data_IF_212972427218
#
_entry.id   IF_212972427218
#
_cell.length_a   1.000
_cell.length_b   1.000
_cell.length_c   1.000
_cell.angle_alpha   90.00
_cell.angle_beta   90.00
_cell.angle_gamma   90.00
#
_symmetry.space_group_name_H-M   'P 1'
#
loop_
_entity.id
_entity.type
_entity.pdbx_description
1 polymer ?
#
# COMPACT_ATOMS: atom_id res chain seq x y z
N UNK A 1 10.99 3.86 0.89
CA UNK A 1 10.90 4.78 -1.02
C UNK A 1 10.57 3.52 -2.07
N UNK A 2 10.87 2.06 -2.09
CA UNK A 2 11.29 1.76 -2.95
C UNK A 2 9.49 1.16 -3.14
N UNK A 3 9.04 0.59 -1.88
CA UNK A 3 7.67 -0.08 -2.02
C UNK A 3 6.09 1.01 -2.60
N UNK A 4 6.45 2.17 -2.31
CA UNK A 4 6.13 3.31 -2.45
C UNK A 4 5.87 3.56 -4.04
N UNK A 5 6.61 3.26 -4.63
CA UNK A 5 6.75 3.46 -6.53
C UNK A 5 5.71 1.83 -6.77
N UNK A 6 5.49 0.83 -6.22
CA UNK A 6 4.80 0.22 -6.26
C UNK A 6 3.54 0.43 -6.11
N UNK A 7 2.87 0.54 -4.94
CA UNK A 7 2.18 1.57 -4.57
C UNK A 7 1.22 2.48 -5.39
N UNK A 8 1.82 3.37 -5.89
CA UNK A 8 1.63 4.02 -6.72
C UNK A 8 0.91 3.80 -7.94
N UNK A 9 1.75 3.31 -8.34
CA UNK A 9 1.67 1.90 -9.55
C UNK A 9 -0.06 1.05 -9.54
N UNK A 10 0.13 0.75 -8.12
CA UNK A 10 -0.94 -0.17 -8.23
C UNK A 10 -2.50 0.88 -8.21
N UNK A 11 -2.15 1.81 -7.22
CA UNK A 11 -3.02 2.86 -7.69
C UNK A 11 -4.03 3.41 -8.61
N UNK A 12 -2.67 3.88 -9.32
CA UNK A 12 -2.94 4.63 -11.02
C UNK A 12 -3.84 3.41 -11.57
N UNK A 13 -3.84 1.94 -11.20
CA UNK A 13 -4.77 0.75 -11.94
C UNK A 13 -6.15 0.76 -11.62
N UNK A 14 -6.63 1.29 -10.53
CA UNK A 14 -7.82 1.48 -9.65
C UNK A 14 -9.20 1.59 -10.66
N UNK A 15 -10.07 0.69 -10.89
CA UNK A 15 -11.11 0.80 -11.83
C UNK A 15 -10.67 -0.02 -13.15
N UNK A 16 -9.78 -0.11 -13.73
CA UNK A 16 -9.87 -1.00 -14.92
C UNK A 16 -9.92 -2.09 -14.77
N UNK A 17 -10.36 -3.12 -15.85
CA UNK A 17 -10.99 -4.25 -15.85
C UNK A 17 -9.58 -5.25 -15.66
N UNK A 18 -10.51 -6.55 -15.54
CA UNK A 18 -9.80 -7.93 -15.34
C UNK A 18 -9.98 -9.36 -16.29
N UNK A 19 -8.90 -9.44 -17.22
CA UNK A 19 -8.62 -10.65 -18.21
C UNK A 19 -7.85 -11.55 -17.40
N UNK A 20 -7.92 -12.95 -17.24
CA UNK A 20 -6.91 -13.67 -17.40
C UNK A 20 -5.73 -13.66 -18.18
N UNK A 21 -4.86 -13.80 -17.38
CA UNK A 21 -3.35 -13.51 -18.58
C UNK A 21 -3.09 -12.00 -18.73
N UNK A 22 -3.85 -11.10 -18.57
CA UNK A 22 -3.87 -10.07 -19.35
C UNK A 22 -2.72 -9.14 -18.61
N UNK A 23 -2.00 -7.91 -19.33
CA UNK A 23 -0.95 -7.06 -18.45
C UNK A 23 -0.76 -5.86 -18.97
N UNK A 24 -2.39 -5.50 -18.91
CA UNK A 24 -2.21 -3.61 -19.26
C UNK A 24 -2.91 -3.23 -20.75
N UNK A 25 -3.12 -4.59 -21.35
CA UNK A 25 -3.68 -4.17 -22.65
C UNK A 25 -4.79 -3.44 -23.18
N UNK A 26 -5.42 -2.89 -23.56
CA UNK A 26 -7.05 -2.79 -23.90
C UNK A 26 -7.54 -3.73 -24.28
N UNK A 27 -8.41 -4.32 -23.50
CA UNK A 27 -9.92 -5.43 -23.56
C UNK A 27 -10.20 -4.90 -25.01
N UNK A 28 -9.90 -6.48 -25.93
CA UNK A 28 -11.03 -6.48 -27.56
C UNK A 28 -11.91 -8.00 -27.40
N UNK A 29 -13.01 -7.94 -27.95
CA UNK A 29 -13.36 -9.46 -28.31
C UNK A 29 -12.09 -10.47 -28.88
N UNK A 30 -11.30 -9.46 -29.92
CA UNK A 30 -10.10 -10.75 -30.50
C UNK A 30 -9.05 -11.02 -29.22
N UNK A 31 -8.64 -10.29 -28.59
CA UNK A 31 -7.78 -10.16 -27.14
C UNK A 31 -8.55 -11.39 -26.40
N UNK A 32 -10.29 -10.97 -25.94
CA UNK A 32 -10.85 -12.31 -25.20
C UNK A 32 -10.80 -13.70 -26.02
N UNK A 33 -11.00 -13.57 -27.16
CA UNK A 33 -11.04 -15.00 -27.84
C UNK A 33 -9.73 -15.62 -27.65
N UNK A 34 -8.51 -14.74 -27.91
CA UNK A 34 -7.01 -15.31 -27.64
C UNK A 34 -7.09 -15.84 -26.40
N UNK A 35 -7.06 -15.27 -25.35
CA UNK A 35 -7.11 -15.63 -23.89
C UNK A 35 -8.37 -16.49 -23.82
N UNK A 36 -9.35 -16.79 -24.09
CA UNK A 36 -10.03 -17.65 -24.01
C UNK A 36 -9.62 -19.71 -24.80
N UNK A 37 -8.71 -19.24 -25.64
CA UNK A 37 -7.89 -20.61 -26.33
C UNK A 37 -7.10 -20.89 -25.82
N UNK A 38 -6.14 -19.56 -24.94
CA UNK A 38 -4.78 -19.86 -23.87
C UNK A 38 -5.23 -20.65 -22.82
N UNK A 39 -7.19 -20.19 -22.34
CA UNK A 39 -7.09 -20.75 -20.95
C UNK A 39 -8.40 -21.34 -21.06
N UNK A 40 -8.40 -22.28 -21.31
CA UNK A 40 -9.69 -23.10 -21.86
C UNK A 40 -10.61 -22.63 -20.27
N UNK A 41 -10.16 -23.42 -18.75
CA UNK A 41 -10.49 -23.14 -18.07
C UNK A 41 -11.20 -21.81 -17.85
N UNK A 42 -10.78 -21.23 -17.88
CA UNK A 42 -11.25 -19.87 -18.27
C UNK A 42 -11.92 -18.81 -19.15
N UNK A 43 -12.22 -19.39 -19.78
CA UNK A 43 -13.02 -19.13 -21.24
C UNK A 43 -14.13 -18.86 -21.06
N UNK A 44 -15.50 -19.41 -20.42
CA UNK A 44 -16.41 -18.86 -20.39
C UNK A 44 -16.73 -17.25 -19.25
N UNK A 45 -15.27 -17.04 -18.71
CA UNK A 45 -15.39 -15.79 -17.61
C UNK A 45 -14.61 -14.69 -18.47
N UNK A 46 -13.72 -15.32 -19.26
CA UNK A 46 -13.08 -14.19 -20.64
C UNK A 46 -13.94 -14.01 -20.94
N UNK A 47 -15.11 -14.60 -21.93
CA UNK A 47 -16.06 -14.43 -22.93
C UNK A 47 -16.94 -13.28 -22.87
N UNK A 48 -17.39 -14.08 -21.56
CA UNK A 48 -19.23 -14.06 -21.10
C UNK A 48 -18.92 -12.29 -20.52
N UNK A 49 -18.09 -12.48 -19.13
CA UNK A 49 -18.27 -11.81 -18.01
C UNK A 49 -16.88 -10.46 -18.65
N UNK A 50 -15.78 -10.83 -19.37
CA UNK A 50 -15.30 -10.10 -19.55
C UNK A 50 -15.39 -9.09 -20.75
N UNK A 51 -16.66 -9.29 -21.69
CA UNK A 51 -16.97 -8.38 -22.34
C UNK A 51 -17.33 -7.21 -21.95
N UNK A 52 -17.78 -6.89 -20.44
CA UNK A 52 -17.91 -5.73 -20.50
C UNK A 52 -16.62 -4.48 -19.91
N UNK A 53 -15.58 -5.13 -20.31
CA UNK A 53 -14.11 -4.23 -20.38
C UNK A 53 -13.41 -4.08 -21.64
N UNK A 54 -14.50 -4.38 -23.07
CA UNK A 54 -14.21 -4.02 -23.99
C UNK A 54 -13.98 -2.66 -23.98
N UNK A 55 -13.05 -2.10 -24.91
CA UNK A 55 -12.43 -0.53 -25.10
C UNK A 55 -11.81 -0.16 -23.77
N UNK A 56 -11.27 -1.22 -22.56
CA UNK A 56 -10.65 -0.90 -21.52
C UNK A 56 -9.13 -1.51 -21.05
N UNK A 57 -8.11 -1.00 -20.43
CA UNK A 57 -7.05 -1.43 -20.09
C UNK A 57 -7.78 -3.18 -18.90
N UNK A 58 -6.78 -3.74 -19.21
CA UNK A 58 -6.80 -5.31 -17.97
C UNK A 58 -5.98 -5.76 -17.56
N UNK A 59 -5.93 -6.18 -16.52
CA UNK A 59 -4.88 -7.11 -15.74
C UNK A 59 -5.27 -8.14 -15.47
N UNK A 60 -4.46 -9.14 -14.81
CA UNK A 60 -4.77 -10.38 -14.54
C UNK A 60 -4.15 -9.98 -12.94
N UNK A 61 -4.52 -10.63 -11.67
CA UNK A 61 -3.96 -10.47 -10.51
C UNK A 61 -2.07 -10.59 -10.00
N UNK A 62 -1.92 -11.49 -10.85
CA UNK A 62 0.24 -11.35 -10.69
C UNK A 62 0.68 -10.75 -11.89
N UNK A 63 0.16 -10.19 -12.71
CA UNK A 63 0.50 -9.29 -13.92
C UNK A 63 0.69 -7.93 -13.04
N UNK A 64 -0.44 -7.21 -12.35
CA UNK A 64 -0.62 -6.12 -12.09
C UNK A 64 0.26 -6.18 -10.49
N UNK A 65 0.62 -7.07 -9.98
CA UNK A 65 1.73 -6.69 -9.15
C UNK A 65 3.08 -7.45 -9.62
N UNK A 66 3.54 -7.82 -10.74
CA UNK A 66 4.52 -7.79 -11.29
C UNK A 66 4.94 -6.62 -12.00
N UNK A 67 3.89 -5.92 -12.62
CA UNK A 67 4.17 -4.52 -13.17
C UNK A 67 4.22 -3.73 -11.90
N UNK A 68 3.98 -3.64 -10.72
CA UNK A 68 4.13 -2.82 -9.82
C UNK A 68 5.29 -3.12 -9.11
N UNK A 69 5.66 -3.91 -8.76
CA UNK A 69 7.23 -4.50 -8.26
C UNK A 69 8.26 -3.97 -9.51
N UNK A 70 7.95 -4.45 -10.85
CA UNK A 70 8.97 -3.36 -11.70
C UNK A 70 8.94 -1.64 -11.66
N UNK A 71 7.84 -1.05 -11.49
CA UNK A 71 8.10 0.25 -11.13
C UNK A 71 9.11 0.48 -9.69
N UNK A 72 8.46 -0.49 -9.13
CA UNK A 72 9.92 -0.47 -7.64
C UNK A 72 11.46 -0.82 -7.69
N UNK A 73 11.68 -1.14 -9.19
CA UNK A 73 12.65 -1.80 -9.60
C UNK A 73 13.14 -2.94 -9.34
N UNK A 74 11.79 -4.25 -8.97
CA UNK A 74 11.71 -4.91 -8.05
C UNK A 74 11.59 -6.62 -9.69
N UNK A 75 12.37 -7.19 -9.75
CA UNK A 75 11.58 -8.35 -10.83
C UNK A 75 10.79 -9.24 -10.31
N UNK A 76 9.57 -9.86 -10.55
CA UNK A 76 8.84 -10.90 -10.09
C UNK A 76 8.09 -11.68 -10.91
N UNK A 77 8.66 -13.43 -11.32
CA UNK A 77 8.07 -14.08 -11.91
C UNK A 77 6.48 -13.69 -12.81
N UNK A 78 5.80 -14.67 -13.28
CA UNK A 78 4.73 -14.57 -13.84
C UNK A 78 3.98 -15.90 -13.01
N UNK A 79 2.63 -15.37 -12.58
CA UNK A 79 1.95 -16.04 -11.57
C UNK A 79 2.18 -16.38 -10.37
N UNK A 80 1.54 -16.31 -9.47
CA UNK A 80 1.38 -16.05 -7.89
C UNK A 80 2.36 -17.37 -7.51
N UNK A 81 2.02 -18.18 -7.74
CA UNK A 81 3.07 -19.56 -7.28
C UNK A 81 4.34 -19.09 -7.38
N UNK A 82 4.60 -18.70 -8.71
CA UNK A 82 5.61 -18.46 -8.87
C UNK A 82 6.27 -17.27 -8.20
N UNK A 83 5.76 -16.32 -8.23
CA UNK A 83 6.25 -14.94 -7.39
C UNK A 83 5.98 -15.57 -6.04
N UNK A 84 5.22 -16.23 -5.14
CA UNK A 84 5.26 -16.99 -4.05
C UNK A 84 7.05 -17.66 -3.48
N UNK A 85 6.95 -18.69 -4.39
CA UNK A 85 8.20 -19.63 -4.64
C UNK A 85 9.48 -18.76 -5.07
N UNK A 86 9.40 -18.14 -6.02
CA UNK A 86 10.55 -18.02 -6.90
C UNK A 86 11.40 -16.42 -7.04
N UNK A 87 10.16 -15.60 -6.51
CA UNK A 87 10.99 -13.81 -6.48
C UNK A 87 11.77 -13.94 -4.82
N UNK A 88 12.41 -12.60 -5.08
CA UNK A 88 13.42 -12.53 -4.30
C UNK A 88 13.15 -11.63 -2.95
N UNK A 89 12.29 -12.43 -2.07
CA UNK A 89 11.69 -11.89 -1.37
C UNK A 89 12.62 -12.07 0.18
N UNK A 90 12.53 -11.15 0.48
CA UNK A 90 13.62 -10.57 2.09
C UNK A 90 12.47 -11.08 3.40
N UNK A 91 11.09 -10.62 3.16
CA UNK A 91 10.55 -11.42 4.47
C UNK A 91 9.15 -12.09 3.74
N UNK A 92 8.90 -12.81 4.57
CA UNK A 92 7.68 -13.66 4.32
C UNK A 92 7.18 -14.10 5.11
N UNK A 93 6.07 -13.72 5.52
CA UNK A 93 4.79 -14.77 6.77
C UNK A 93 3.11 -14.87 6.68
N UNK A 94 2.62 -15.81 7.21
CA UNK A 94 1.38 -15.62 7.02
C UNK A 94 0.34 -14.04 7.75
N UNK A 95 -0.79 -13.70 7.23
CA UNK A 95 -1.84 -13.04 7.77
C UNK A 95 -1.78 -12.25 8.87
N UNK A 96 -1.42 -12.81 9.73
CA UNK A 96 -1.85 -12.80 11.31
C UNK A 96 -0.45 -11.97 11.80
N UNK A 97 0.89 -12.10 10.53
CA UNK A 97 2.01 -11.35 11.20
C UNK A 97 2.22 -10.45 10.25
N UNK A 98 1.10 -9.37 9.46
CA UNK A 98 1.20 -8.40 7.87
C UNK A 98 1.95 -7.58 8.93
N UNK A 99 3.01 -6.68 8.72
CA UNK A 99 3.80 -5.66 9.14
C UNK A 99 2.35 -4.33 8.69
N UNK A 100 2.36 -3.85 9.64
CA UNK A 100 1.89 -2.65 10.25
C UNK A 100 2.34 -1.07 8.83
N UNK A 101 1.47 -0.26 8.61
CA UNK A 101 2.63 0.94 7.71
C UNK A 101 3.74 0.75 6.69
N UNK A 102 3.58 -0.94 6.20
CA UNK A 102 4.64 -1.19 5.23
C UNK A 102 3.82 -1.77 3.80
N UNK A 103 4.44 -1.77 2.41
CA UNK A 103 3.58 -1.56 1.12
C UNK A 103 4.39 -3.27 1.17
N UNK A 104 3.41 -4.26 1.52
CA UNK A 104 3.91 -5.85 1.09
C UNK A 104 2.91 -6.14 0.00
N UNK A 105 3.21 -7.55 -0.48
CA UNK A 105 2.64 -8.80 -1.62
C UNK A 105 1.76 -9.26 -0.81
N UNK A 106 0.44 -9.21 -1.06
CA UNK A 106 -0.32 -9.91 -0.43
C UNK A 106 -0.30 -11.68 -1.61
N UNK A 107 -0.88 -12.44 -0.43
CA UNK A 107 -1.33 -14.24 -1.13
C UNK A 107 -2.54 -14.71 -0.54
N UNK A 108 -3.22 -14.90 -1.17
CA UNK A 108 -4.52 -16.58 -0.73
C UNK A 108 -3.79 -18.08 -1.25
N UNK A 109 -3.60 -18.51 -0.68
CA UNK A 109 -3.68 -19.74 -0.96
C UNK A 109 -4.75 -20.76 -1.00
N UNK A 110 -4.91 -21.94 -1.62
CA UNK A 110 -5.86 -22.61 -1.43
C UNK A 110 -5.12 -24.14 -1.77
N UNK A 111 -4.81 -25.01 -1.49
CA UNK A 111 -4.35 -26.28 -1.28
C UNK A 111 -2.78 -25.87 -1.28
N UNK A 112 -2.12 -26.27 -2.52
CA UNK A 112 -0.64 -26.43 -2.54
C UNK A 112 0.02 -25.70 -3.24
N UNK A 113 -1.04 -24.43 -4.16
CA UNK A 113 -1.13 -23.45 -5.12
C UNK A 113 -1.02 -21.87 -4.49
N UNK A 114 -0.45 -20.31 -4.52
CA UNK A 114 -0.86 -19.01 -4.19
C UNK A 114 -2.07 -18.87 -5.80
N UNK A 115 -3.43 -19.22 -5.00
CA UNK A 115 -4.46 -18.41 -6.16
C UNK A 115 -4.25 -17.20 -6.76
N UNK A 116 -4.25 -16.13 -5.81
CA UNK A 116 -4.11 -14.70 -6.06
C UNK A 116 -3.37 -14.07 -5.00
N UNK A 117 -2.92 -12.54 -5.89
CA UNK A 117 -2.38 -11.70 -5.38
C UNK A 117 -2.49 -10.72 -5.43
N UNK A 118 -2.01 -9.54 -4.45
CA UNK A 118 -2.46 -8.28 -4.46
C UNK A 118 -0.99 -7.59 -3.57
N UNK A 119 -1.70 -5.99 -3.48
CA UNK A 119 -0.65 -5.17 -3.06
C UNK A 119 -1.23 -5.13 -1.48
N UNK A 120 -0.84 -4.70 -0.78
CA UNK A 120 -1.14 -3.99 0.44
C UNK A 120 -0.20 -2.82 0.90
N UNK A 121 -1.44 -1.66 0.88
CA UNK A 121 -0.99 -0.15 0.91
C UNK A 121 -0.05 0.53 2.28
N UNK A 122 0.10 -0.11 2.95
CA UNK A 122 0.38 -0.12 5.03
C UNK A 122 -0.35 0.78 5.30
N UNK A 123 -1.85 1.14 5.04
CA UNK A 123 -2.94 1.71 5.36
C UNK A 123 -3.75 0.89 5.92
N UNK A 124 -3.93 -0.56 5.82
CA UNK A 124 -5.25 -1.42 6.29
C UNK A 124 -5.80 -1.60 5.00
N UNK A 125 -5.41 -0.82 3.97
CA UNK A 125 -6.12 -1.36 2.41
C UNK A 125 -5.41 -2.34 1.54
N UNK A 126 -5.74 -2.46 0.35
CA UNK A 126 -5.15 -3.33 -0.83
C UNK A 126 -5.72 -2.27 -1.72
N UNK A 127 -4.76 -2.78 -3.06
CA UNK A 127 -5.08 -2.72 -4.29
C UNK A 127 -4.96 -4.41 -5.13
N UNK A 128 -5.94 -4.87 -5.69
CA UNK A 128 -6.09 -6.13 -6.65
C UNK A 128 -6.46 -6.30 -7.68
N UNK A 129 -6.28 -6.76 -8.72
CA UNK A 129 -6.92 -7.14 -9.47
C UNK A 129 -8.26 -8.58 -9.41
N UNK A 130 -8.89 -8.05 -8.72
CA UNK A 130 -9.86 -9.08 -8.08
C UNK A 130 -10.50 -10.03 -8.80
N UNK A 131 -10.51 -9.90 -10.34
CA UNK A 131 -11.26 -11.21 -10.94
C UNK A 131 -12.17 -10.35 -12.01
N UNK A 132 -12.47 -11.40 -12.85
CA UNK A 132 -13.50 -10.74 -13.94
C UNK A 132 -14.85 -9.71 -13.87
N UNK A 133 -15.50 -10.04 -12.50
CA UNK A 133 -16.38 -9.44 -12.43
C UNK A 133 -16.35 -8.19 -11.87
N UNK A 134 -15.34 -7.92 -11.04
CA UNK A 134 -14.16 -6.54 -10.25
C UNK A 134 -13.52 -5.60 -10.95
N UNK A 135 -12.72 -6.73 -11.88
CA UNK A 135 -11.67 -5.64 -12.38
C UNK A 135 -10.68 -5.32 -10.98
N UNK A 136 -9.87 -4.29 -10.84
CA UNK A 136 -8.86 -3.56 -10.20
C UNK A 136 -9.67 -2.73 -9.12
N UNK A 137 -9.41 -3.56 -7.98
CA UNK A 137 -9.79 -2.56 -6.88
C UNK A 137 -9.24 -1.91 -5.79
N UNK A 138 -9.69 -0.94 -5.11
CA UNK A 138 -9.17 -1.13 -3.81
C UNK A 138 -10.15 -0.91 -2.33
N UNK A 139 -9.76 -1.80 -1.71
CA UNK A 139 -10.50 -2.32 -0.40
C UNK A 139 -9.69 -2.52 1.03
N UNK A 140 -10.21 -2.48 2.01
CA UNK A 140 -9.45 -3.20 3.19
C UNK A 140 -9.15 -4.29 3.08
N UNK A 141 -8.06 -4.73 3.61
CA UNK A 141 -7.10 -5.74 4.00
C UNK A 141 -7.76 -7.14 4.10
N UNK A 142 -8.77 -6.89 5.36
CA UNK A 142 -9.67 -7.64 6.01
C UNK A 142 -10.89 -8.39 4.97
N UNK A 143 -11.08 -7.55 4.25
CA UNK A 143 -12.56 -7.94 3.17
C UNK A 143 -11.88 -8.80 2.32
N UNK A 144 -10.83 -9.26 1.99
CA UNK A 144 -10.61 -10.50 1.32
C UNK A 144 -9.68 -11.20 1.85
N UNK A 145 -9.97 -12.82 1.97
CA UNK A 145 -9.34 -14.00 2.27
C UNK A 145 -7.71 -14.19 1.79
N UNK A 146 -6.97 -13.32 2.55
CA UNK A 146 -5.41 -13.07 2.37
C UNK A 146 -4.90 -14.37 3.08
N UNK A 147 -4.10 -14.82 3.43
CA UNK A 147 -3.23 -15.96 3.55
C UNK A 147 -1.91 -15.97 4.40
N UNK A 148 -0.96 -14.89 3.31
CA UNK A 148 0.53 -14.66 3.54
C UNK A 148 0.66 -13.36 2.84
N UNK A 149 1.81 -12.73 3.38
CA UNK A 149 2.58 -11.35 2.61
C UNK A 149 3.79 -12.35 2.63
N UNK A 150 4.49 -11.09 1.38
CA UNK A 150 6.15 -11.07 1.04
C UNK A 150 6.54 -9.85 1.07
N UNK A 151 7.84 -9.49 1.37
CA UNK A 151 8.25 -8.20 0.80
C UNK A 151 9.84 -8.85 0.43
N UNK A 152 10.29 -7.77 -1.15
CA UNK A 152 11.31 -7.85 -1.49
C UNK A 152 12.20 -6.57 -0.89
N UNK A 153 11.22 -6.52 0.49
CA UNK A 153 12.25 -5.40 1.01
C UNK A 153 12.56 -5.63 2.39
N UNK A 154 14.01 -5.55 3.05
CA UNK A 154 14.12 -5.29 4.55
C UNK A 154 12.76 -4.37 5.18
N UNK A 155 12.48 -5.26 6.28
CA UNK A 155 11.66 -4.10 7.20
C UNK A 155 12.49 -2.64 7.06
N UNK A 156 11.70 -2.06 7.37
CA UNK A 156 11.55 -0.61 7.69
C UNK A 156 12.40 -1.19 8.62
N UNK A 157 13.34 -0.55 8.60
CA UNK A 157 13.98 -0.50 10.75
C UNK A 157 13.08 -0.07 11.25
N UNK A 158 11.94 -1.02 12.04
CA UNK A 158 10.98 -0.12 12.88
C UNK A 158 11.89 0.74 13.70
N UNK A 159 11.47 1.89 14.23
CA UNK A 159 12.17 2.77 15.08
C UNK A 159 12.85 2.09 15.70
N UNK A 160 14.50 2.00 15.98
CA UNK A 160 14.84 1.99 16.50
C UNK A 160 14.17 1.97 17.69
N UNK A 161 14.91 0.83 18.83
CA UNK A 161 14.10 0.59 20.57
C UNK A 161 14.93 1.91 21.06
N UNK A 162 14.33 2.98 20.85
CA UNK A 162 15.08 4.31 21.47
C UNK A 162 15.40 4.04 22.64
N UNK A 163 16.55 4.50 22.92
CA UNK A 163 17.27 4.45 24.91
C UNK A 163 15.75 5.22 25.09
N UNK A 164 16.14 5.11 26.97
CA UNK A 164 15.24 5.35 27.53
C UNK A 164 15.33 7.31 27.35
N UNK A 165 14.03 7.56 26.75
CA UNK A 165 13.90 8.77 26.28
C UNK A 165 13.97 9.27 27.84
N UNK A 166 14.46 10.56 27.83
CA UNK A 166 14.29 11.41 29.02
C UNK A 166 12.51 12.09 29.26
N UNK A 167 12.31 12.80 30.24
CA UNK A 167 10.74 12.57 30.31
C UNK A 167 10.16 13.08 28.95
N UNK A 168 9.16 12.48 28.77
CA UNK A 168 8.35 13.64 27.76
C UNK A 168 7.99 14.60 28.16
N UNK A 169 8.55 15.32 26.94
CA UNK A 169 8.36 16.97 27.53
C UNK A 169 7.44 16.97 26.63
N UNK A 170 6.49 18.05 27.55
CA UNK A 170 5.17 18.95 27.09
C UNK A 170 5.83 19.89 26.21
N UNK A 171 5.10 20.09 24.86
CA UNK A 171 4.98 21.48 24.40
C UNK A 171 3.75 22.16 24.14
N UNK A 172 3.52 23.05 23.05
CA UNK A 172 2.31 23.81 22.21
C UNK A 172 2.92 23.70 21.12
N UNK A 173 1.87 23.71 20.19
CA UNK A 173 1.82 24.26 18.43
C UNK A 173 1.59 25.26 18.61
N UNK A 174 2.04 26.34 17.55
CA UNK A 174 2.77 27.19 17.86
C UNK A 174 2.81 27.90 16.59
N UNK A 175 1.75 28.81 16.03
CA UNK A 175 1.85 28.94 14.30
C UNK A 175 1.07 30.55 14.50
N UNK A 176 2.67 31.65 13.92
CA UNK A 176 2.53 33.19 14.05
C UNK A 176 0.74 33.39 13.20
N UNK A 177 0.22 32.53 12.13
CA UNK A 177 -0.74 33.22 11.57
C UNK A 177 -1.81 32.62 12.35
N UNK A 178 -1.35 31.62 13.41
CA UNK A 178 -2.88 31.08 13.71
C UNK A 178 -3.53 29.77 13.27
N UNK A 179 -3.08 29.51 11.79
CA UNK A 179 -3.26 28.32 11.06
C UNK A 179 -3.23 27.10 11.41
N UNK A 180 -3.97 25.91 11.03
CA UNK A 180 -3.23 24.15 11.49
C UNK A 180 -2.34 24.27 11.32
N UNK A 181 -1.03 23.58 11.94
CA UNK A 181 0.06 23.02 11.25
C UNK A 181 -0.16 21.31 10.82
N UNK A 182 0.53 21.12 9.54
CA UNK A 182 0.07 19.61 9.64
C UNK A 182 1.55 18.88 10.13
N UNK A 183 1.04 17.93 10.82
CA UNK A 183 1.29 16.18 11.24
C UNK A 183 1.64 15.85 10.50
N UNK A 184 3.19 15.12 9.87
CA UNK A 184 3.34 14.08 8.70
C UNK A 184 3.76 13.07 9.21
N UNK A 185 2.89 11.97 8.74
CA UNK A 185 3.77 10.61 8.69
C UNK A 185 5.13 10.12 8.41
N UNK A 186 5.92 11.17 7.71
CA UNK A 186 7.50 11.14 7.81
C UNK A 186 7.96 12.96 8.28
N UNK A 187 8.87 12.57 8.77
CA UNK A 187 9.83 14.07 8.63
C UNK A 187 10.47 14.78 7.25
N UNK A 188 9.54 15.20 6.05
CA UNK A 188 9.93 15.97 5.04
C UNK A 188 8.84 16.98 4.14
N UNK A 189 8.49 17.81 3.57
CA UNK A 189 7.99 18.49 3.10
C UNK A 189 7.58 18.14 2.00
N UNK A 190 7.80 16.76 1.50
CA UNK A 190 7.28 16.25 0.11
C UNK A 190 5.81 16.12 -0.23
N UNK A 191 5.38 15.37 -0.82
CA UNK A 191 4.07 14.14 -1.31
C UNK A 191 4.35 13.33 0.14
N UNK A 192 3.50 13.47 1.37
CA UNK A 192 3.58 13.01 2.14
C UNK A 192 2.07 12.71 2.80
N UNK A 193 1.42 11.80 3.71
CA UNK A 193 -0.07 11.97 4.00
C UNK A 193 0.35 13.01 5.41
N UNK A 194 -0.84 13.59 5.96
CA UNK A 194 -0.52 14.65 7.11
C UNK A 194 -1.76 14.69 7.21
N UNK A 195 -2.05 15.25 8.95
CA UNK A 195 -3.54 15.42 9.53
C UNK A 195 -3.15 16.64 10.00
N UNK A 196 -4.31 17.52 10.52
CA UNK A 196 -3.80 19.13 10.94
C UNK A 196 -4.17 19.23 12.19
N UNK A 197 -3.30 19.97 12.81
CA UNK A 197 -3.46 20.10 14.35
C UNK A 197 -3.47 21.78 14.20
N UNK A 198 -4.61 22.29 14.99
CA UNK A 198 -4.40 23.73 15.94
C UNK A 198 -3.28 24.42 16.50
N UNK A 199 -3.42 25.41 16.41
CA UNK A 199 -2.20 26.54 16.62
C UNK A 199 -2.74 26.31 18.29
N UNK A 200 -2.17 26.34 19.62
CA UNK A 200 -2.73 26.59 21.17
C UNK A 200 -2.85 25.04 21.13
N UNK A 201 -2.38 24.29 20.33
CA UNK A 201 -2.63 22.50 20.90
C UNK A 201 -1.61 22.10 21.53
N UNK A 202 -1.96 21.45 22.77
CA UNK A 202 -0.43 20.70 23.67
C UNK A 202 -0.37 19.49 23.12
N UNK A 203 0.93 19.58 22.88
CA UNK A 203 1.75 18.12 22.41
C UNK A 203 3.06 16.85 23.08
N UNK A 204 2.86 16.17 23.09
CA UNK A 204 3.88 15.46 23.55
C UNK A 204 5.16 15.47 22.51
N UNK A 205 6.17 15.56 22.71
CA UNK A 205 7.11 15.35 22.18
C UNK A 205 8.07 13.75 22.43
N UNK A 206 7.92 13.02 21.29
CA UNK A 206 8.28 11.74 21.79
C UNK A 206 9.98 11.82 21.63
N UNK A 207 10.19 12.11 20.00
CA UNK A 207 11.29 12.69 20.03
C UNK A 207 11.92 14.27 18.93
N UNK A 208 12.87 14.64 20.20
CA UNK A 208 13.25 15.96 19.30
C UNK A 208 14.23 15.80 18.53
N UNK A 209 14.14 16.61 17.69
CA UNK A 209 14.77 17.08 16.43
C UNK A 209 15.33 18.70 16.06
N UNK A 210 16.68 18.91 15.82
CA UNK A 210 16.48 20.30 15.25
C UNK A 210 15.60 21.10 14.17
N UNK A 211 14.98 19.80 12.86
CA UNK A 211 14.67 20.70 12.05
C UNK A 211 12.79 19.40 12.22
N UNK A 212 13.17 18.35 12.42
CA UNK A 212 11.66 17.47 12.91
C UNK A 212 11.66 16.75 13.87
N UNK A 213 10.57 17.13 14.73
CA UNK A 213 10.48 16.16 16.03
C UNK A 213 9.16 15.50 15.95
N UNK A 214 8.88 14.31 16.53
CA UNK A 214 8.16 12.77 16.34
C UNK A 214 7.27 13.57 17.82
N UNK A 215 5.81 14.22 17.67
CA UNK A 215 4.74 14.38 18.57
C UNK A 215 3.91 13.41 18.71
N UNK A 216 3.36 13.55 19.85
CA UNK A 216 2.04 12.91 19.86
C UNK A 216 0.69 14.76 19.98
N UNK A 217 -0.41 14.57 19.35
CA UNK A 217 -0.83 15.28 18.69
C UNK A 217 -2.66 15.15 19.11
N UNK A 218 -3.50 15.91 19.15
CA UNK A 218 -5.03 15.96 18.77
C UNK A 218 -5.01 16.79 17.50
N UNK A 219 -5.48 15.69 16.85
CA UNK A 219 -5.87 16.41 15.16
C UNK A 219 -7.24 17.24 15.39
N UNK A 220 -7.57 18.08 14.23
CA UNK A 220 -8.76 18.71 14.03
C UNK A 220 -9.35 17.86 14.06
N UNK A 221 -9.35 16.42 13.82
CA UNK A 221 -10.84 15.71 13.32
C UNK A 221 -10.98 15.09 14.78
N UNK A 222 -10.52 15.03 15.99
CA UNK A 222 -10.73 14.77 17.01
C UNK A 222 -9.89 13.51 17.63
N UNK A 223 -9.11 12.82 16.83
CA UNK A 223 -8.23 11.63 17.05
C UNK A 223 -6.64 12.07 17.00
N UNK A 224 -6.16 11.12 18.33
CA UNK A 224 -5.05 11.33 19.01
C UNK A 224 -4.07 10.61 18.06
N UNK A 225 -3.03 11.40 17.56
CA UNK A 225 -2.17 10.71 16.21
C UNK A 225 -0.60 10.97 16.68
N UNK A 226 0.30 10.18 16.42
CA UNK A 226 1.87 10.18 16.66
C UNK A 226 2.02 10.52 15.31
N UNK A 227 3.17 11.55 15.03
CA UNK A 227 3.66 12.33 13.32
C UNK A 227 4.87 12.90 13.65
N UNK A 228 5.07 13.59 12.60
CA UNK A 228 6.32 13.86 12.61
C UNK A 228 5.79 15.67 12.09
N UNK A 229 6.08 16.43 12.87
CA UNK A 229 5.89 18.13 12.62
C UNK A 229 7.25 18.82 12.45
N UNK A 230 7.48 20.27 12.21
CA UNK A 230 8.43 20.76 12.02
C UNK A 230 8.76 21.87 13.84
N UNK A 231 10.15 21.60 13.90
CA UNK A 231 10.45 21.83 15.06
C UNK A 231 9.59 23.17 15.67
N UNK A 232 10.14 24.18 14.41
CA UNK A 232 9.92 25.07 14.80
C UNK A 232 8.31 25.89 15.53
N UNK A 233 7.53 25.54 15.02
CA UNK A 233 6.12 24.76 15.23
C UNK A 233 5.89 24.28 16.70
N UNK A 234 7.09 24.16 17.66
CA UNK A 234 7.15 23.77 18.89
C UNK A 234 7.33 24.55 19.68
N UNK A 235 6.83 25.02 20.60
CA UNK A 235 7.00 26.13 21.64
C UNK A 235 7.27 24.72 23.23
N UNK A 236 8.25 25.41 23.73
CA UNK A 236 8.33 24.53 25.44
C UNK A 236 7.76 26.05 25.60
N UNK A 237 6.96 25.82 27.19
CA UNK A 237 6.79 26.51 28.26
C UNK A 237 7.70 26.50 28.84
#
# INVERSE_FOLDING_TARGET
MTGERAAAFARSKIGQGYIYGAKGQTCTAAFRRQQAQQYPDQAQNILVTGAKWDGRPVWDCAQLTRFAAKAAGVELPSGATSQWRKAPWKRKGTIDTLPEGEVVYLYRQKGSIMQHTGLALGDGTCVHARGTAYGVVHQPVRDYQWTHWASPWEAESAPQPVEPIDPMTEAMVYAENGLPVKLRNKPSQGENLYWLVMSDTPVTIRHPGEEWSQITALCTDGIRRTGWMMSRFLVQG
#
